data_IF_813110835131
#
_entry.id   IF_813110835131
#
_cell.length_a   1.000
_cell.length_b   1.000
_cell.length_c   1.000
_cell.angle_alpha   90.00
_cell.angle_beta   90.00
_cell.angle_gamma   90.00
#
_symmetry.space_group_name_H-M   'P 1'
#
loop_
_entity.id
_entity.type
_entity.pdbx_description
1 polymer ?
#
# COMPACT_ATOMS: atom_id res chain seq x y z
N UNK A 1 -3.96 -36.75 -14.67
CA UNK A 1 -2.65 -36.62 -14.45
C UNK A 1 -3.05 -35.69 -12.37
N UNK A 2 -3.45 -36.72 -11.45
CA UNK A 2 -4.27 -35.97 -10.15
C UNK A 2 -3.06 -36.09 -9.56
N UNK A 3 -2.80 -34.72 -8.79
CA UNK A 3 -1.96 -34.35 -7.75
C UNK A 3 -2.53 -34.66 -6.47
N UNK A 4 -1.61 -35.11 -5.66
CA UNK A 4 -2.37 -35.39 -4.27
C UNK A 4 -1.40 -34.06 -3.18
N UNK A 5 -2.15 -33.28 -2.73
CA UNK A 5 -1.27 -32.26 -2.18
C UNK A 5 -1.73 -32.24 -0.45
N UNK A 6 -0.81 -32.43 0.49
CA UNK A 6 -1.19 -32.40 1.73
C UNK A 6 -0.98 -31.37 2.32
N UNK A 7 -1.77 -30.56 3.35
CA UNK A 7 -1.06 -29.79 4.04
C UNK A 7 -0.19 -29.84 4.85
N UNK A 8 0.89 -29.80 5.30
CA UNK A 8 2.00 -29.58 6.69
C UNK A 8 1.57 -28.56 7.46
N UNK A 9 1.73 -28.82 8.68
CA UNK A 9 1.28 -27.87 9.79
C UNK A 9 2.54 -26.98 9.91
N UNK A 10 2.64 -25.24 9.66
CA UNK A 10 3.73 -24.83 9.61
C UNK A 10 4.50 -24.91 10.48
N UNK A 11 5.60 -24.90 10.61
CA UNK A 11 7.19 -24.58 11.06
C UNK A 11 7.35 -23.02 11.37
N UNK A 12 6.96 -22.55 12.63
CA UNK A 12 7.62 -21.24 12.88
C UNK A 12 8.34 -21.35 14.25
N UNK A 13 9.41 -21.21 15.00
CA UNK A 13 9.90 -20.59 16.11
C UNK A 13 9.96 -19.34 16.27
N UNK A 14 9.49 -18.91 17.59
CA UNK A 14 9.09 -17.81 18.45
C UNK A 14 10.50 -17.18 18.10
N UNK A 15 10.06 -15.23 17.46
CA UNK A 15 10.89 -14.69 17.28
C UNK A 15 11.59 -13.97 18.59
N UNK A 16 13.10 -14.29 18.22
CA UNK A 16 14.18 -13.94 19.00
C UNK A 16 14.76 -12.70 18.72
N UNK A 17 14.49 -11.51 19.93
CA UNK A 17 15.32 -10.21 19.39
C UNK A 17 16.60 -9.79 19.88
N UNK A 18 16.66 -11.12 20.68
CA UNK A 18 18.18 -10.76 21.69
C UNK A 18 19.01 -10.51 20.61
N UNK A 19 20.43 -9.83 20.56
CA UNK A 19 21.35 -9.20 19.84
C UNK A 19 21.27 -8.18 18.92
N UNK A 20 20.04 -8.20 18.76
CA UNK A 20 19.10 -6.72 18.04
C UNK A 20 19.33 -5.61 18.05
N UNK A 21 20.55 -4.80 17.57
CA UNK A 21 20.61 -3.74 17.96
C UNK A 21 20.10 -2.66 16.65
N UNK A 22 18.74 -1.77 17.48
CA UNK A 22 18.06 -0.97 17.02
C UNK A 22 18.43 0.09 15.96
N UNK A 23 19.50 0.65 15.92
CA UNK A 23 19.77 1.48 15.00
C UNK A 23 20.51 0.58 13.45
N UNK A 24 21.06 -0.29 13.48
CA UNK A 24 21.39 -0.85 12.97
C UNK A 24 20.19 -1.79 12.30
N UNK A 25 19.15 -2.12 12.58
CA UNK A 25 17.68 -2.78 12.52
C UNK A 25 17.10 -1.65 11.59
N UNK A 26 16.88 -0.48 12.17
CA UNK A 26 16.57 0.59 11.57
C UNK A 26 17.31 0.99 10.36
N UNK A 27 18.26 1.07 9.95
CA UNK A 27 18.81 1.11 8.92
C UNK A 27 18.84 -0.17 7.72
N UNK A 28 18.95 -1.08 8.14
CA UNK A 28 18.39 -2.41 7.24
C UNK A 28 17.13 -2.49 7.01
N UNK A 29 15.96 -1.85 7.50
CA UNK A 29 14.70 -1.91 7.24
C UNK A 29 14.36 -0.53 6.25
N UNK A 30 15.11 0.36 6.58
CA UNK A 30 15.45 1.89 5.53
C UNK A 30 15.79 1.33 4.23
N UNK A 31 16.96 0.46 4.26
CA UNK A 31 17.50 0.11 3.08
C UNK A 31 16.82 -1.06 2.19
N UNK A 32 15.68 -1.91 2.74
CA UNK A 32 15.47 -2.81 1.95
C UNK A 32 14.21 -2.48 0.82
N UNK A 33 14.33 -2.60 0.02
CA UNK A 33 13.47 -2.09 -1.38
C UNK A 33 12.44 -1.81 -1.06
N UNK A 34 11.63 -2.66 -0.63
CA UNK A 34 10.25 -3.03 0.21
C UNK A 34 9.78 -1.70 0.90
N UNK A 35 10.75 -1.01 1.17
CA UNK A 35 10.50 0.11 2.12
C UNK A 35 11.31 1.36 1.41
N UNK A 36 12.22 1.34 1.08
CA UNK A 36 13.37 2.27 0.68
C UNK A 36 12.38 3.24 -0.60
N UNK A 37 12.88 4.48 -0.75
CA UNK A 37 12.41 5.28 -1.43
C UNK A 37 12.18 5.22 -3.17
N UNK A 38 10.93 5.46 -3.80
CA UNK A 38 10.27 4.64 -4.94
C UNK A 38 10.50 5.63 -6.30
N UNK A 39 11.45 6.69 -5.91
CA UNK A 39 11.58 7.68 -7.16
C UNK A 39 11.97 7.26 -7.97
N UNK A 40 12.92 6.32 -8.10
CA UNK A 40 13.57 5.71 -9.83
C UNK A 40 11.81 4.74 -10.25
N UNK A 41 10.79 4.35 -9.42
CA UNK A 41 10.10 3.82 -10.19
C UNK A 41 8.51 4.48 -10.92
N UNK A 42 8.88 6.02 -9.86
CA UNK A 42 7.62 6.87 -9.88
C UNK A 42 7.78 8.33 -11.07
N UNK A 43 9.27 8.74 -11.03
CA UNK A 43 9.57 9.80 -12.04
C UNK A 43 9.76 9.00 -13.61
N UNK A 44 9.54 7.70 -13.68
CA UNK A 44 10.12 7.69 -14.88
C UNK A 44 8.41 7.81 -15.96
N UNK A 45 7.30 7.46 -14.90
CA UNK A 45 6.07 7.66 -15.62
C UNK A 45 4.94 8.98 -15.10
N UNK A 46 4.76 9.62 -16.69
CA UNK A 46 3.66 10.74 -16.77
C UNK A 46 2.72 10.46 -15.47
N UNK A 47 2.37 11.48 -14.68
CA UNK A 47 1.35 11.66 -13.41
C UNK A 47 0.47 12.84 -13.60
N UNK A 48 0.42 13.24 -14.97
CA UNK A 48 -0.40 14.71 -14.89
C UNK A 48 -0.93 14.98 -16.47
N UNK A 49 -0.93 13.93 -17.25
CA UNK A 49 -1.13 13.94 -18.27
C UNK A 49 -3.22 13.98 -18.16
N UNK A 50 -3.41 14.48 -19.28
CA UNK A 50 -5.23 14.96 -18.48
C UNK A 50 -5.48 16.15 -17.72
N UNK A 51 -4.38 16.42 -16.89
CA UNK A 51 -4.81 17.39 -15.69
C UNK A 51 -5.64 16.81 -14.75
N UNK A 52 -6.12 15.99 -14.40
CA UNK A 52 -7.31 15.67 -13.54
C UNK A 52 -6.77 14.33 -12.42
N UNK A 53 -5.18 14.83 -12.46
CA UNK A 53 -4.31 14.15 -11.34
C UNK A 53 -4.60 15.25 -9.94
N UNK A 54 -5.67 15.21 -9.18
CA UNK A 54 -5.27 15.98 -7.66
C UNK A 54 -4.31 15.59 -6.35
N UNK A 55 -3.94 14.23 -6.90
CA UNK A 55 -3.36 13.27 -5.72
C UNK A 55 -2.52 12.27 -6.46
N UNK A 56 -1.00 12.56 -6.89
CA UNK A 56 -0.35 11.43 -7.07
C UNK A 56 1.00 11.46 -6.02
N UNK A 57 1.81 10.31 -6.07
CA UNK A 57 2.88 9.62 -5.26
C UNK A 57 3.64 10.36 -4.57
N UNK A 58 3.92 12.05 -5.18
CA UNK A 58 5.13 12.94 -4.91
C UNK A 58 3.96 13.81 -3.78
N UNK A 59 4.33 14.19 -2.75
CA UNK A 59 4.16 14.75 -1.61
C UNK A 59 4.58 15.79 -0.84
N UNK A 60 4.10 17.05 -0.81
CA UNK A 60 4.48 18.13 -0.17
C UNK A 60 5.61 18.80 -1.38
N UNK A 61 6.33 20.21 -0.60
CA UNK A 61 7.49 21.20 -1.79
C UNK A 61 8.83 19.92 -2.08
N UNK A 62 8.77 19.32 -0.80
CA UNK A 62 10.07 18.35 -1.20
C UNK A 62 9.97 16.68 -2.22
N UNK A 63 8.58 17.11 -2.58
CA UNK A 63 8.01 15.73 -3.62
C UNK A 63 8.47 14.13 -3.10
N UNK A 64 8.08 14.37 -1.92
CA UNK A 64 8.86 12.80 -1.39
C UNK A 64 7.66 11.88 -1.53
N UNK A 65 7.52 10.20 -2.39
CA UNK A 65 6.93 9.50 -2.59
C UNK A 65 6.63 8.77 -2.03
N UNK A 66 5.36 9.20 -0.89
CA UNK A 66 5.04 8.49 0.57
C UNK A 66 3.61 8.85 0.42
N UNK A 67 2.63 9.07 -0.84
CA UNK A 67 1.10 9.51 -0.71
C UNK A 67 0.80 7.77 -0.48
N UNK A 68 -0.16 7.44 0.18
CA UNK A 68 -0.23 6.34 0.72
C UNK A 68 -1.77 5.86 -0.64
N UNK A 69 -2.41 6.65 -1.12
CA UNK A 69 -3.46 6.54 -2.46
C UNK A 69 -3.59 7.70 -3.29
N UNK A 70 -3.79 7.02 -4.85
CA UNK A 70 -4.00 8.20 -5.66
C UNK A 70 -5.34 8.56 -5.97
N UNK A 71 -5.63 10.27 -6.39
CA UNK A 71 -6.80 10.65 -6.25
C UNK A 71 -6.98 11.42 -8.05
N UNK A 72 -8.06 10.86 -8.69
CA UNK A 72 -8.02 11.30 -9.72
C UNK A 72 -9.61 12.34 -9.95
N UNK A 73 -9.67 13.51 -10.38
CA UNK A 73 -10.86 14.31 -10.39
C UNK A 73 -11.54 13.44 -11.74
N UNK A 74 -13.01 13.76 -11.61
CA UNK A 74 -14.06 13.19 -12.51
C UNK A 74 -14.50 13.91 -13.73
N UNK A 75 -14.12 15.05 -14.12
CA UNK A 75 -13.87 16.24 -14.75
C UNK A 75 -13.07 17.63 -14.26
N UNK A 76 -13.28 18.53 -15.33
CA UNK A 76 -12.85 20.01 -15.16
C UNK A 76 -13.72 20.72 -14.30
N UNK A 77 -14.78 19.69 -13.61
CA UNK A 77 -15.53 21.09 -13.11
C UNK A 77 -16.37 20.17 -11.76
N UNK A 78 -15.38 20.93 -10.56
CA UNK A 78 -15.65 20.30 -8.94
C UNK A 78 -14.79 19.82 -8.77
N UNK A 79 -15.33 19.09 -7.53
CA UNK A 79 -14.20 17.85 -6.97
C UNK A 79 -14.64 16.46 -6.42
N UNK A 80 -15.07 15.98 -7.14
CA UNK A 80 -15.73 14.67 -7.50
C UNK A 80 -15.12 14.14 -8.14
N UNK A 81 -14.61 12.71 -7.43
CA UNK A 81 -13.08 11.78 -8.66
C UNK A 81 -13.17 10.57 -7.87
N UNK A 82 -12.01 9.55 -8.09
CA UNK A 82 -12.08 8.52 -8.41
C UNK A 82 -10.45 8.30 -7.26
N UNK A 83 -10.81 7.31 -5.73
CA UNK A 83 -9.84 7.22 -5.29
C UNK A 83 -8.92 5.54 -5.70
N UNK A 84 -7.67 5.59 -5.72
CA UNK A 84 -7.11 4.19 -5.90
C UNK A 84 -5.93 3.51 -4.67
N UNK A 85 -6.08 2.47 -4.12
CA UNK A 85 -5.11 2.40 -3.44
C UNK A 85 -4.77 0.82 -3.62
N UNK A 86 -3.50 0.03 -2.90
CA UNK A 86 -3.16 -0.94 -3.00
C UNK A 86 -2.91 -1.25 -2.06
N UNK A 87 -3.38 -2.71 -1.39
CA UNK A 87 -2.21 -3.58 0.04
C UNK A 87 -1.98 -4.89 -0.38
N UNK A 88 -0.37 -4.95 -0.05
CA UNK A 88 -0.38 -6.54 -0.37
C UNK A 88 0.58 -6.83 1.12
N UNK A 89 0.46 -8.26 1.57
CA UNK A 89 1.22 -8.88 2.87
C UNK A 89 1.35 -10.37 1.95
N UNK A 90 1.93 -10.51 1.21
CA UNK A 90 2.70 -11.55 0.77
C UNK A 90 3.62 -12.25 1.66
N UNK A 91 4.50 -12.10 1.51
CA UNK A 91 5.21 -12.53 3.06
C UNK A 91 4.52 -12.97 4.48
N UNK A 92 3.67 -12.93 4.80
CA UNK A 92 3.01 -13.46 6.02
C UNK A 92 2.28 -14.42 5.24
N UNK A 93 1.98 -14.76 3.60
CA UNK A 93 1.65 -16.03 3.41
C UNK A 93 2.43 -17.39 3.77
N UNK A 94 3.74 -17.17 4.08
CA UNK A 94 4.36 -17.91 3.94
C UNK A 94 4.52 -19.00 5.64
N UNK A 95 3.23 -17.97 6.55
CA UNK A 95 2.94 -18.51 7.64
C UNK A 95 1.25 -18.71 8.32
N UNK A 96 0.68 -17.98 7.51
CA UNK A 96 -0.72 -17.96 7.32
C UNK A 96 -1.03 -16.85 6.45
N UNK A 97 -1.54 -17.86 5.05
CA UNK A 97 -2.08 -17.75 4.39
C UNK A 97 -3.51 -16.67 3.95
N UNK A 98 -4.42 -17.57 4.48
CA UNK A 98 -5.69 -16.58 5.14
C UNK A 98 -5.18 -15.22 5.91
N UNK A 99 -4.53 -14.93 6.63
CA UNK A 99 -3.91 -13.92 7.32
C UNK A 99 -3.36 -12.66 5.94
N UNK A 100 -2.29 -13.68 5.45
CA UNK A 100 -2.16 -12.83 4.64
C UNK A 100 -3.22 -11.56 3.60
N UNK A 101 -3.98 -12.74 3.26
CA UNK A 101 -5.36 -12.44 2.50
C UNK A 101 -5.56 -11.19 3.13
N UNK A 102 -6.53 -11.38 4.54
CA UNK A 102 -7.10 -10.19 5.69
C UNK A 102 -5.95 -8.58 5.54
N UNK A 103 -5.12 -9.24 5.55
CA UNK A 103 -3.66 -8.18 5.99
C UNK A 103 -3.53 -7.06 4.16
N UNK A 104 -4.06 -7.96 3.41
CA UNK A 104 -3.76 -6.86 2.07
C UNK A 104 -4.97 -6.50 2.17
N UNK A 105 -6.78 -6.58 2.43
CA UNK A 105 -7.41 -5.78 2.33
C UNK A 105 -7.21 -4.27 3.67
N UNK A 106 -6.71 -5.17 4.53
CA UNK A 106 -6.95 -4.09 5.96
C UNK A 106 -6.03 -2.96 5.14
N UNK A 107 -5.33 -3.17 4.50
CA UNK A 107 -3.56 -2.34 4.09
C UNK A 107 -4.76 -1.19 3.06
N UNK A 108 -5.04 -1.98 1.80
CA UNK A 108 -5.95 -0.92 0.71
C UNK A 108 -7.10 -0.21 1.65
N UNK A 109 -7.36 -0.44 2.18
CA UNK A 109 -8.67 0.03 2.90
C UNK A 109 -8.00 1.52 3.80
N UNK A 110 -6.99 0.99 4.65
CA UNK A 110 -6.73 2.12 5.62
C UNK A 110 -5.44 2.70 4.79
N UNK A 111 -4.63 2.43 3.61
CA UNK A 111 -4.40 3.69 2.29
C UNK A 111 -5.71 3.95 1.84
N UNK A 112 -6.90 3.97 1.63
CA UNK A 112 -7.95 4.98 1.11
C UNK A 112 -7.96 5.60 2.16
N UNK A 113 -8.02 5.44 3.31
CA UNK A 113 -8.90 6.37 4.07
C UNK A 113 -8.18 7.44 4.35
N UNK A 114 -7.06 7.88 3.57
CA UNK A 114 -6.17 8.88 3.39
C UNK A 114 -7.10 9.80 1.98
N UNK A 115 -7.94 9.75 1.36
CA UNK A 115 -8.51 9.98 1.00
C UNK A 115 -9.92 10.51 1.39
N UNK A 116 -10.14 11.87 0.64
CA UNK A 116 -11.67 12.47 1.74
C UNK A 116 -12.91 11.68 0.33
N UNK A 117 -13.20 10.40 1.23
CA UNK A 117 -13.88 9.15 0.02
C UNK A 117 -15.30 9.66 1.17
N UNK A 118 -15.72 10.85 0.87
CA UNK A 118 -17.27 11.06 1.26
C UNK A 118 -18.20 10.16 0.65
N UNK A 119 -18.61 9.21 0.99
CA UNK A 119 -19.57 8.11 0.48
C UNK A 119 -20.91 9.74 0.84
N UNK A 120 -21.38 9.42 -1.04
CA UNK A 120 -22.57 9.81 -1.12
C UNK A 120 -23.56 9.51 0.03
N UNK A 121 -23.96 10.42 1.36
CA UNK A 121 -25.16 9.97 2.24
C UNK A 121 -26.01 9.76 1.28
N UNK A 122 -26.43 9.00 1.22
CA UNK A 122 -28.00 8.56 1.03
C UNK A 122 -29.16 9.75 1.43
N UNK A 123 -28.86 10.95 1.18
CA UNK A 123 -30.09 11.90 1.23
C UNK A 123 -30.48 11.69 -0.01
N UNK A 124 -31.30 10.59 0.63
CA UNK A 124 -32.81 10.52 0.00
C UNK A 124 -33.25 12.19 0.37
N UNK A 125 -34.26 12.43 0.01
CA UNK A 125 -34.61 14.40 0.33
C UNK A 125 -35.91 13.90 1.53
#
# INVERSE_FOLDING_TARGET
MTRDVRRLPGVSAPLDLAGIDLTEAAYRVLRHPTVANKSFLITIGDRTVGGLSSRDQMVGPWQVPVADCAVTLADYEGFRGEAMSMGERTPIAMLDAPASGRMAVAEALTNLAAADARTPRCTTP
#
